data_IF_388255133622
#
_entry.id   IF_388255133622
#
_cell.length_a   1.000
_cell.length_b   1.000
_cell.length_c   1.000
_cell.angle_alpha   90.00
_cell.angle_beta   90.00
_cell.angle_gamma   90.00
#
_symmetry.space_group_name_H-M   'P 1'
#
loop_
_entity.id
_entity.type
_entity.pdbx_description
1 polymer ?
#
# COMPACT_ATOMS: atom_id res chain seq x y z
N UNK A 1 30.70 -43.22 -24.89
CA UNK A 1 31.46 -42.10 -24.61
C UNK A 1 30.35 -40.90 -25.10
N UNK A 2 29.75 -41.41 -26.21
CA UNK A 2 28.76 -40.11 -26.33
C UNK A 2 27.47 -40.41 -25.68
N UNK A 3 27.48 -41.36 -24.96
CA UNK A 3 26.41 -41.34 -24.25
C UNK A 3 26.73 -40.92 -23.05
N UNK A 4 27.79 -41.05 -22.21
CA UNK A 4 27.52 -40.14 -21.04
C UNK A 4 27.31 -38.85 -21.55
N UNK A 5 27.85 -38.03 -22.40
CA UNK A 5 27.20 -36.37 -22.81
C UNK A 5 25.95 -36.72 -22.74
N UNK A 6 25.15 -37.51 -23.28
CA UNK A 6 23.93 -37.14 -23.94
C UNK A 6 22.91 -37.47 -22.34
N UNK A 7 23.20 -38.18 -21.51
CA UNK A 7 22.95 -38.37 -20.54
C UNK A 7 23.18 -37.41 -19.63
N UNK A 8 24.12 -36.87 -19.44
CA UNK A 8 24.32 -35.94 -18.81
C UNK A 8 23.91 -33.93 -18.97
N UNK A 9 23.82 -33.93 -20.61
CA UNK A 9 22.47 -32.77 -20.82
C UNK A 9 21.47 -32.99 -20.33
N UNK A 10 21.12 -33.85 -20.97
CA UNK A 10 19.23 -33.84 -20.75
C UNK A 10 19.14 -34.10 -19.11
N UNK A 11 19.71 -34.90 -17.95
CA UNK A 11 19.80 -35.09 -16.96
C UNK A 11 19.67 -33.58 -16.05
N UNK A 12 20.73 -32.76 -16.55
CA UNK A 12 20.99 -31.65 -16.09
C UNK A 12 20.25 -30.38 -16.03
N UNK A 13 19.49 -30.29 -17.07
CA UNK A 13 18.78 -29.34 -17.63
C UNK A 13 17.48 -29.28 -17.61
N UNK A 14 17.24 -31.07 -16.76
CA UNK A 14 15.98 -30.91 -16.40
C UNK A 14 15.65 -31.09 -15.00
N UNK A 15 16.96 -31.19 -14.46
CA UNK A 15 16.86 -30.65 -13.16
C UNK A 15 17.10 -29.93 -12.78
N UNK A 16 17.80 -28.96 -13.07
CA UNK A 16 17.55 -27.45 -13.48
C UNK A 16 16.94 -26.75 -13.56
N UNK A 17 15.38 -26.97 -14.57
CA UNK A 17 14.64 -26.34 -14.95
C UNK A 17 13.35 -27.03 -13.60
N UNK A 18 13.94 -27.56 -13.19
CA UNK A 18 12.82 -27.99 -11.95
C UNK A 18 13.17 -27.44 -10.57
N UNK A 19 14.19 -26.94 -10.49
CA UNK A 19 14.92 -26.06 -9.73
C UNK A 19 14.53 -24.80 -9.73
N UNK A 20 14.86 -24.45 -10.97
CA UNK A 20 14.42 -22.71 -11.46
C UNK A 20 12.48 -22.55 -11.27
N UNK A 21 11.65 -23.97 -11.77
CA UNK A 21 10.26 -24.15 -11.53
C UNK A 21 10.21 -23.63 -10.14
N UNK A 22 10.40 -24.13 -9.17
CA UNK A 22 10.57 -24.01 -7.77
C UNK A 22 10.74 -22.79 -7.18
N UNK A 23 12.14 -22.38 -7.12
CA UNK A 23 12.68 -20.86 -7.68
C UNK A 23 11.04 -20.22 -7.82
N UNK A 24 11.16 -20.01 -8.90
CA UNK A 24 10.15 -19.28 -9.18
C UNK A 24 8.58 -19.25 -8.64
N UNK A 25 8.15 -20.23 -8.43
CA UNK A 25 6.89 -20.89 -8.01
C UNK A 25 6.98 -19.60 -6.35
N UNK A 26 8.17 -19.83 -5.52
CA UNK A 26 8.62 -19.11 -4.67
C UNK A 26 8.14 -17.93 -4.60
N UNK A 27 8.87 -17.17 -5.46
CA UNK A 27 9.25 -15.82 -5.61
C UNK A 27 7.79 -15.41 -6.17
N UNK A 28 7.29 -15.63 -6.70
CA UNK A 28 5.57 -15.94 -7.28
C UNK A 28 5.12 -15.43 -6.17
N UNK A 29 5.02 -16.37 -5.21
CA UNK A 29 4.25 -16.24 -3.62
C UNK A 29 4.35 -14.98 -3.15
N UNK A 30 5.69 -14.63 -3.08
CA UNK A 30 6.48 -13.73 -2.21
C UNK A 30 5.78 -12.29 -2.59
N UNK A 31 5.85 -12.20 -4.30
CA UNK A 31 5.46 -11.75 -4.96
C UNK A 31 3.78 -11.11 -4.42
N UNK A 32 3.28 -11.80 -4.95
CA UNK A 32 1.52 -12.10 -4.36
C UNK A 32 1.55 -11.88 -3.14
N UNK A 33 2.19 -11.86 -2.05
CA UNK A 33 2.30 -11.50 -0.97
C UNK A 33 2.48 -10.36 -0.13
N UNK A 34 3.59 -9.81 -1.03
CA UNK A 34 4.12 -8.04 -0.87
C UNK A 34 2.85 -7.30 -1.66
N UNK A 35 2.50 -7.68 -2.97
CA UNK A 35 1.23 -7.11 -3.82
C UNK A 35 -0.10 -6.59 -2.74
N UNK A 36 -0.23 -7.96 -2.36
CA UNK A 36 -1.35 -7.83 -1.54
C UNK A 36 -1.64 -7.22 0.03
N UNK A 37 -0.05 -7.02 0.65
CA UNK A 37 -0.11 -5.82 1.53
C UNK A 37 0.38 -4.47 1.02
N UNK A 38 0.66 -4.19 -0.12
CA UNK A 38 0.68 -2.94 -0.76
C UNK A 38 -0.87 -2.57 -0.94
N UNK A 39 -1.53 -3.26 -1.44
CA UNK A 39 -3.30 -3.19 -1.82
C UNK A 39 -3.69 -2.97 0.03
N UNK A 40 -3.30 -3.53 0.59
CA UNK A 40 -3.66 -2.95 2.24
C UNK A 40 -3.39 -1.47 2.95
N UNK A 41 -2.19 -1.54 2.31
CA UNK A 41 -1.33 -0.35 3.08
C UNK A 41 -2.24 0.97 2.26
N UNK A 42 -2.53 0.78 0.82
CA UNK A 42 -3.23 1.78 -0.19
C UNK A 42 -4.73 1.98 0.54
N UNK A 43 -5.07 0.94 0.82
CA UNK A 43 -6.34 1.38 1.35
C UNK A 43 -6.78 2.03 2.65
N UNK A 44 -5.55 1.74 3.70
CA UNK A 44 -5.56 2.08 4.82
C UNK A 44 -5.10 3.22 4.46
N UNK A 45 -4.24 4.38 3.61
CA UNK A 45 -3.81 5.25 3.64
C UNK A 45 -4.72 6.53 2.87
N UNK A 46 -5.68 5.80 1.96
CA UNK A 46 -7.12 6.14 1.32
C UNK A 46 -7.88 6.69 2.88
N UNK A 47 -8.40 5.63 3.22
CA UNK A 47 -9.23 6.00 4.71
C UNK A 47 -9.03 7.08 5.50
N UNK A 48 -7.42 6.94 5.84
CA UNK A 48 -6.35 8.38 6.51
C UNK A 48 -7.07 9.28 5.87
N UNK A 49 -6.62 9.12 5.03
CA UNK A 49 -6.52 11.13 3.77
C UNK A 49 -8.17 11.12 4.11
N UNK A 50 -9.41 10.13 4.06
CA UNK A 50 -10.41 10.83 4.02
C UNK A 50 -10.97 11.33 5.76
N UNK A 51 -10.15 9.87 6.38
CA UNK A 51 -10.21 10.88 8.16
C UNK A 51 -9.39 12.48 8.23
N UNK A 52 -8.93 12.41 7.57
CA UNK A 52 -7.86 14.16 7.39
C UNK A 52 -8.69 14.82 6.53
N UNK A 53 -9.58 14.48 5.95
CA UNK A 53 -10.12 15.78 5.30
C UNK A 53 -11.42 15.71 5.85
N UNK A 54 -12.01 15.02 6.34
CA UNK A 54 -13.28 15.14 7.60
C UNK A 54 -12.19 16.53 8.55
N UNK A 55 -11.70 16.02 9.14
CA UNK A 55 -11.61 16.61 10.43
C UNK A 55 -10.76 18.26 9.86
N UNK A 56 -10.53 17.89 8.92
CA UNK A 56 -9.96 19.45 8.46
C UNK A 56 -11.05 20.34 7.98
N UNK A 57 -12.00 19.71 7.44
CA UNK A 57 -13.30 20.27 6.84
C UNK A 57 -14.05 20.74 8.68
N UNK A 58 -14.15 19.98 9.44
CA UNK A 58 -14.26 20.26 10.71
C UNK A 58 -13.69 21.54 11.77
N UNK A 59 -12.46 21.31 11.73
CA UNK A 59 -11.64 22.42 12.10
C UNK A 59 -12.43 23.50 11.22
N UNK A 60 -11.92 23.68 10.20
CA UNK A 60 -12.70 25.04 9.29
C UNK A 60 -13.76 25.42 9.96
N UNK A 61 -15.16 24.52 10.28
CA UNK A 61 -15.88 25.02 10.90
C UNK A 61 -16.20 25.06 11.74
N UNK A 62 -15.36 24.77 13.10
CA UNK A 62 -15.06 25.35 14.01
C UNK A 62 -14.39 26.84 14.11
N UNK A 63 -13.60 26.83 13.23
CA UNK A 63 -12.83 27.97 13.14
C UNK A 63 -14.00 29.27 12.54
N UNK A 64 -14.72 29.17 12.01
CA UNK A 64 -15.40 29.89 11.10
C UNK A 64 -16.54 30.28 12.39
N UNK A 65 -16.98 29.38 13.45
CA UNK A 65 -18.05 29.15 13.97
C UNK A 65 -17.69 30.31 15.08
N UNK A 66 -16.06 30.22 15.40
CA UNK A 66 -14.99 30.96 16.23
C UNK A 66 -15.21 32.31 16.25
N UNK A 67 -14.65 32.94 15.13
CA UNK A 67 -14.20 33.85 14.25
C UNK A 67 -16.03 34.79 14.45
N UNK A 68 -16.98 33.93 14.09
CA UNK A 68 -18.29 34.32 14.12
C UNK A 68 -19.09 35.06 15.39
N UNK A 69 -18.24 34.02 16.64
CA UNK A 69 -18.34 34.50 17.93
C UNK A 69 -18.34 35.42 18.34
N UNK A 70 -16.92 35.87 18.10
CA UNK A 70 -15.84 36.69 18.17
C UNK A 70 -16.61 38.21 17.85
N UNK A 71 -16.86 37.76 16.80
CA UNK A 71 -16.79 39.35 16.18
C UNK A 71 -18.45 39.26 16.71
N UNK A 72 -19.39 38.82 17.00
CA UNK A 72 -20.22 38.77 17.22
C UNK A 72 -20.59 39.55 18.81
N UNK A 73 -19.78 38.96 20.01
CA UNK A 73 -19.17 39.86 21.01
C UNK A 73 -18.26 40.62 21.14
N UNK A 74 -17.82 41.24 20.32
CA UNK A 74 -17.12 42.58 19.72
C UNK A 74 -18.24 43.51 19.87
N UNK A 75 -18.97 43.07 18.43
CA UNK A 75 -20.21 44.07 18.31
C UNK A 75 -20.50 44.59 19.32
N UNK A 76 -21.47 43.36 20.07
CA UNK A 76 -22.13 43.57 21.63
C UNK A 76 -21.47 44.86 22.13
N UNK A 77 -20.49 44.02 22.45
CA UNK A 77 -19.50 45.37 23.32
C UNK A 77 -19.51 46.65 22.71
N UNK A 78 -19.62 46.92 21.76
CA UNK A 78 -19.65 48.46 21.35
C UNK A 78 -20.61 49.26 21.66
N UNK A 79 -21.83 48.66 21.99
CA UNK A 79 -22.42 49.64 22.50
C UNK A 79 -22.68 49.80 24.03
#
# INVERSE_FOLDING_TARGET
>A
MGKHDRTTPETMPRALELHYKDKIKILEKQLETSTNKLKDAIMLLERKDIIIAEKDAYIEELRTAFIDATLKAYRGGER
#
